data_IF_551549464968
#
_entry.id   IF_551549464968
#
_cell.length_a   1.000
_cell.length_b   1.000
_cell.length_c   1.000
_cell.angle_alpha   90.00
_cell.angle_beta   90.00
_cell.angle_gamma   90.00
#
_symmetry.space_group_name_H-M   'P 1'
#
loop_
_entity.id
_entity.type
_entity.pdbx_description
1 polymer ?
#
# COMPACT_ATOMS: atom_id res chain seq x y z
N UNK A 1 6.15 -2.61 19.32
CA UNK A 1 5.80 -2.68 18.17
C UNK A 1 4.90 -0.87 18.45
N UNK A 2 5.97 -0.36 17.37
CA UNK A 2 5.31 1.46 17.25
C UNK A 2 4.25 1.75 16.75
N UNK A 3 3.38 2.96 16.85
CA UNK A 3 1.93 3.44 16.01
C UNK A 3 2.84 3.84 14.55
N UNK A 4 2.48 3.36 13.90
CA UNK A 4 3.08 3.68 12.46
C UNK A 4 2.49 5.08 11.99
N UNK A 5 1.53 5.88 12.90
CA UNK A 5 1.20 7.27 12.67
C UNK A 5 2.23 8.15 13.59
N UNK A 6 2.34 7.89 14.74
CA UNK A 6 2.92 9.14 15.70
C UNK A 6 4.37 8.41 16.57
N UNK A 7 4.46 6.85 16.38
CA UNK A 7 5.87 6.49 17.03
C UNK A 7 5.84 6.32 18.37
N UNK A 8 4.77 6.26 19.07
CA UNK A 8 4.05 5.88 20.60
C UNK A 8 3.64 4.59 20.16
N UNK A 9 4.24 4.33 21.69
CA UNK A 9 3.80 2.50 21.68
C UNK A 9 2.50 2.22 21.49
N UNK A 10 2.17 0.87 20.76
CA UNK A 10 0.97 0.55 20.23
C UNK A 10 0.29 -0.55 21.74
N UNK A 11 -1.29 0.46 21.97
CA UNK A 11 -2.19 0.00 22.74
C UNK A 11 -2.56 -1.11 22.46
N UNK A 12 -2.49 -2.29 22.96
CA UNK A 12 -3.28 -3.74 22.44
C UNK A 12 -4.40 -3.81 21.76
N UNK A 13 -5.65 -2.52 22.40
CA UNK A 13 -6.74 -2.95 22.02
C UNK A 13 -7.26 -2.03 20.70
N UNK A 14 -5.61 -1.41 20.33
CA UNK A 14 -5.60 -0.41 19.15
C UNK A 14 -4.82 -0.86 17.57
N UNK A 15 -3.50 -2.14 18.26
CA UNK A 15 -2.87 -2.57 17.38
C UNK A 15 -3.50 -2.59 16.17
N UNK A 16 -2.15 -2.04 15.07
CA UNK A 16 -0.71 -1.68 15.18
C UNK A 16 -0.58 0.07 15.96
N UNK A 17 -1.66 0.94 15.92
CA UNK A 17 -1.54 1.88 16.82
C UNK A 17 -1.89 1.88 18.47
N UNK A 18 -1.32 3.59 18.58
CA UNK A 18 -1.50 3.64 20.05
C UNK A 18 -3.08 4.29 20.07
N UNK A 19 -4.15 4.50 20.03
CA UNK A 19 -5.12 5.03 19.80
C UNK A 19 -6.01 5.21 18.67
N UNK A 20 -7.16 4.99 19.01
CA UNK A 20 -8.97 5.18 17.72
C UNK A 20 -8.24 6.46 16.44
N UNK A 21 -8.04 7.49 17.33
CA UNK A 21 -7.21 8.35 16.64
C UNK A 21 -6.27 8.36 15.37
N UNK A 22 -5.35 7.43 16.09
CA UNK A 22 -4.41 6.97 14.85
C UNK A 22 -5.07 6.61 13.68
N UNK A 23 -5.92 5.03 14.21
CA UNK A 23 -6.60 4.21 13.49
C UNK A 23 -6.96 5.04 12.33
N UNK A 24 -7.97 6.22 12.44
CA UNK A 24 -8.65 6.91 11.55
C UNK A 24 -8.13 7.49 10.79
N UNK A 25 -7.07 8.23 11.61
CA UNK A 25 -6.19 9.06 10.09
C UNK A 25 -5.48 8.00 9.26
N UNK A 26 -5.20 6.95 10.02
CA UNK A 26 -4.38 5.83 8.72
C UNK A 26 -5.62 5.65 7.68
N UNK A 27 -6.28 5.51 7.70
CA UNK A 27 -7.75 5.07 7.56
C UNK A 27 -7.98 6.21 6.31
N UNK A 28 -7.74 7.35 7.11
CA UNK A 28 -7.82 8.89 6.15
C UNK A 28 -6.65 8.83 4.60
N UNK A 29 -5.75 8.12 4.90
CA UNK A 29 -4.49 8.88 4.40
C UNK A 29 -4.91 7.13 2.99
N UNK A 30 -4.85 6.78 3.50
CA UNK A 30 -5.85 5.34 2.69
C UNK A 30 -7.15 6.05 1.76
N UNK A 31 -8.02 6.36 2.04
CA UNK A 31 -9.06 7.18 1.25
C UNK A 31 -8.90 8.25 0.25
N UNK A 32 -7.77 9.00 0.69
CA UNK A 32 -6.61 10.01 -0.03
C UNK A 32 -5.84 9.47 -0.98
N UNK A 33 -5.40 8.31 -1.03
CA UNK A 33 -4.51 7.63 -2.19
C UNK A 33 -2.80 7.95 -1.44
N UNK A 34 -2.92 8.63 -0.51
CA UNK A 34 -1.63 8.60 0.06
C UNK A 34 -0.48 7.84 -0.02
N UNK A 35 -1.10 6.69 0.22
CA UNK A 35 -0.27 5.15 -0.36
C UNK A 35 -0.59 4.84 -1.65
N UNK A 36 0.03 5.83 -2.58
CA UNK A 36 0.01 5.39 -3.53
C UNK A 36 1.31 4.97 -4.39
N UNK A 37 1.57 3.43 -4.94
CA UNK A 37 2.86 3.58 -5.36
C UNK A 37 3.39 4.41 -6.63
N UNK A 38 4.43 5.58 -6.83
CA UNK A 38 4.62 5.87 -7.82
C UNK A 38 4.44 5.27 -9.04
N UNK A 39 3.84 5.81 -10.09
CA UNK A 39 4.17 5.08 -11.64
C UNK A 39 5.45 5.77 -12.51
N UNK A 40 6.42 4.71 -12.59
CA UNK A 40 7.40 5.43 -14.36
C UNK A 40 6.21 5.92 -15.04
N UNK A 41 6.37 7.12 -16.01
CA UNK A 41 5.17 7.62 -16.75
C UNK A 41 5.22 6.50 -18.05
N UNK A 42 3.96 6.20 -18.16
CA UNK A 42 3.46 5.55 -19.40
C UNK A 42 3.84 6.31 -20.71
N UNK A 43 4.45 5.65 -21.76
CA UNK A 43 4.47 6.42 -22.50
C UNK A 43 3.10 6.21 -23.77
N UNK A 44 1.97 6.86 -24.15
CA UNK A 44 0.72 6.79 -24.44
C UNK A 44 0.90 5.81 -25.54
N UNK A 45 1.87 6.08 -26.86
CA UNK A 45 1.88 5.23 -27.97
C UNK A 45 3.09 3.89 -27.38
N UNK A 46 3.03 3.63 -26.00
CA UNK A 46 3.23 2.30 -25.64
C UNK A 46 1.95 1.12 -25.90
N UNK A 47 1.03 1.14 -26.30
CA UNK A 47 0.14 0.29 -26.10
C UNK A 47 1.03 -1.10 -25.37
N UNK A 48 0.29 -1.18 -24.76
CA UNK A 48 0.74 -2.28 -23.79
C UNK A 48 0.55 -4.13 -24.87
N UNK A 49 2.11 -4.49 -25.18
CA UNK A 49 2.38 -5.38 -25.09
C UNK A 49 2.01 -6.86 -23.81
N UNK A 50 1.19 -7.28 -24.21
CA UNK A 50 0.92 -8.53 -23.09
C UNK A 50 2.03 -9.12 -22.80
N UNK A 51 2.98 -8.94 -21.46
CA UNK A 51 4.20 -9.48 -21.00
C UNK A 51 4.29 -10.25 -19.93
N UNK A 52 3.08 -10.39 -20.03
CA UNK A 52 2.71 -11.68 -18.83
C UNK A 52 1.68 -13.04 -19.25
N UNK A 53 2.24 -13.49 -20.39
CA UNK A 53 2.06 -14.79 -21.10
C UNK A 53 3.35 -15.46 -21.42
N UNK A 54 4.29 -15.37 -21.10
CA UNK A 54 6.08 -15.69 -21.27
C UNK A 54 6.78 -16.41 -20.28
N UNK A 55 6.07 -16.56 -18.86
CA UNK A 55 6.99 -16.80 -17.25
C UNK A 55 6.40 -17.50 -16.81
N UNK A 56 5.13 -18.43 -17.20
CA UNK A 56 5.05 -19.52 -16.74
C UNK A 56 5.31 -20.78 -16.97
N UNK A 57 6.45 -21.26 -15.90
CA UNK A 57 6.59 -22.38 -16.58
C UNK A 57 5.59 -23.73 -16.09
N UNK A 58 5.47 -24.41 -17.81
CA UNK A 58 4.55 -25.42 -17.43
C UNK A 58 5.00 -26.22 -16.18
N UNK A 59 4.57 -26.38 -15.66
CA UNK A 59 4.72 -27.65 -14.45
C UNK A 59 3.69 -29.10 -15.05
N UNK A 60 4.67 -30.11 -16.08
CA UNK A 60 4.23 -31.11 -15.93
C UNK A 60 3.83 -32.10 -15.31
#
# INVERSE_FOLDING_TARGET
MTCPICAKDADPKYRPFCSRRCADVDLGRWLTGSYAIPAEPVDPDACDEDTDLRDRPSHH
#
